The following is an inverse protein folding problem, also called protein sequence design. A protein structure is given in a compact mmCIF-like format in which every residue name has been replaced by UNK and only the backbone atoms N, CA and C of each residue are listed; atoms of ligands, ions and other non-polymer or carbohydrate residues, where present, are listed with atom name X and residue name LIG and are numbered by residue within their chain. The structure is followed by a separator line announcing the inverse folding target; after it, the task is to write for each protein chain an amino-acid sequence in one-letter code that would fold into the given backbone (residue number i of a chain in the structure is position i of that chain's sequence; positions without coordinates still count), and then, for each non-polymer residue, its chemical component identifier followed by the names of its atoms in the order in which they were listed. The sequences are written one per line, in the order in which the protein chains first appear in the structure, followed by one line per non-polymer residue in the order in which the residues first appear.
data_IF_564945161768
#
_entry.id   IF_564945161768
#
_cell.length_a   1.000
_cell.length_b   1.000
_cell.length_c   1.000
_cell.angle_alpha   90.00
_cell.angle_beta   90.00
_cell.angle_gamma   90.00
#
_symmetry.space_group_name_H-M   'P 1'
#
loop_
_entity.id
_entity.type
_entity.pdbx_description
1 polymer ?
#
# COMPACT_ATOMS: atom_id res chain seq x y z
N UNK A 1 36.55 -13.76 4.19
CA UNK A 1 36.70 -14.08 5.77
C UNK A 1 35.12 -14.95 6.25
N UNK A 2 34.46 -15.76 6.60
CA UNK A 2 33.23 -16.07 6.26
C UNK A 2 33.29 -16.89 8.27
N UNK A 3 32.59 -16.04 8.55
CA UNK A 3 32.03 -16.36 9.97
C UNK A 3 30.65 -17.36 9.97
N UNK A 4 31.17 -18.66 10.60
CA UNK A 4 29.84 -19.92 10.97
C UNK A 4 29.44 -19.79 12.04
N UNK A 5 28.63 -19.77 12.48
CA UNK A 5 28.01 -19.36 13.44
C UNK A 5 27.23 -20.97 13.68
N UNK A 6 27.84 -21.79 14.88
CA UNK A 6 27.76 -22.95 14.96
C UNK A 6 26.91 -22.66 16.63
N UNK A 7 25.89 -23.96 16.46
CA UNK A 7 25.05 -23.89 17.31
C UNK A 7 25.20 -24.40 18.64
N UNK A 8 25.08 -24.56 19.67
CA UNK A 8 25.54 -25.19 20.94
C UNK A 8 24.26 -26.68 21.15
N UNK A 9 25.07 -27.64 21.10
CA UNK A 9 24.00 -29.02 21.42
C UNK A 9 24.16 -28.75 23.36
N UNK A 10 22.79 -28.78 23.51
CA UNK A 10 22.03 -29.11 24.47
C UNK A 10 21.65 -30.97 24.93
N UNK A 11 22.27 -31.55 25.42
CA UNK A 11 22.40 -32.71 26.55
C UNK A 11 21.33 -32.79 27.60
N UNK A 12 19.76 -32.62 28.10
CA UNK A 12 20.10 -32.70 29.28
C UNK A 12 18.91 -34.35 29.29
N UNK A 13 19.76 -35.47 29.70
CA UNK A 13 18.94 -36.45 30.16
C UNK A 13 18.84 -35.64 32.12
N UNK A 14 17.38 -36.27 32.07
CA UNK A 14 17.13 -35.94 33.42
C UNK A 14 15.50 -37.22 33.45
N UNK A 15 16.04 -38.24 33.98
CA UNK A 15 14.85 -39.07 34.45
C UNK A 15 13.88 -38.74 35.07
N UNK A 16 12.77 -38.83 35.37
CA UNK A 16 11.84 -38.63 36.03
C UNK A 16 10.51 -39.51 35.81
N UNK A 17 10.84 -40.71 36.73
CA UNK A 17 9.63 -41.78 36.71
C UNK A 17 8.11 -40.84 37.83
N UNK A 18 7.16 -40.97 36.74
CA UNK A 18 5.90 -40.60 37.46
C UNK A 18 4.92 -40.71 36.54
N UNK A 19 3.60 -41.22 37.08
CA UNK A 19 2.38 -41.58 36.53
C UNK A 19 1.56 -40.47 36.59
N UNK A 20 1.51 -40.20 34.81
CA UNK A 20 1.12 -38.95 34.77
C UNK A 20 0.00 -39.05 32.96
N UNK A 21 -1.15 -39.50 32.92
CA UNK A 21 -1.56 -39.20 31.70
C UNK A 21 -1.52 -37.89 31.04
N UNK A 22 -0.67 -37.66 30.14
CA UNK A 22 -0.45 -36.50 29.66
C UNK A 22 -1.42 -36.67 28.27
N UNK A 23 -2.47 -35.75 28.34
CA UNK A 23 -3.66 -35.66 27.28
C UNK A 23 -2.55 -35.53 26.39
N UNK A 24 -2.46 -35.72 24.84
CA UNK A 24 -1.93 -34.97 23.99
C UNK A 24 -2.16 -33.38 23.85
N UNK A 25 -1.35 -32.54 23.76
CA UNK A 25 -1.66 -31.17 23.60
C UNK A 25 -1.94 -31.21 22.08
N UNK A 26 -3.72 -30.50 21.65
CA UNK A 26 -3.43 -30.46 20.26
C UNK A 26 -2.58 -29.94 19.25
N UNK A 27 -2.50 -30.52 18.15
CA UNK A 27 -1.28 -29.98 16.98
C UNK A 27 -1.29 -28.44 17.04
N UNK A 28 0.03 -27.76 17.06
CA UNK A 28 -0.16 -26.31 17.12
C UNK A 28 0.09 -26.78 15.58
N UNK A 29 -1.28 -26.36 15.12
CA UNK A 29 -1.36 -26.04 13.43
C UNK A 29 -0.70 -24.62 13.18
N UNK A 30 0.86 -24.31 13.34
CA UNK A 30 1.73 -23.71 12.68
C UNK A 30 0.65 -23.04 11.61
N UNK A 31 -0.46 -22.33 11.08
CA UNK A 31 -0.80 -21.36 9.71
C UNK A 31 0.11 -21.04 8.92
N UNK A 32 0.26 -21.86 7.77
CA UNK A 32 1.72 -21.08 7.26
C UNK A 32 1.36 -19.41 7.05
N UNK A 33 2.32 -18.36 6.68
CA UNK A 33 1.84 -17.39 7.03
C UNK A 33 1.46 -17.02 5.58
N UNK A 34 0.36 -16.48 5.47
CA UNK A 34 -0.86 -16.28 4.09
C UNK A 34 -1.05 -15.24 4.30
N UNK A 35 -1.18 -14.58 2.90
CA UNK A 35 -1.56 -13.01 2.28
C UNK A 35 -2.80 -13.51 2.27
N UNK A 36 -3.35 -12.88 2.55
CA UNK A 36 -5.55 -12.62 2.26
C UNK A 36 -5.45 -10.87 2.30
N UNK A 37 -6.55 -11.13 1.13
CA UNK A 37 -6.91 -9.88 0.55
C UNK A 37 -7.91 -9.81 0.59
N UNK A 38 -8.82 -8.30 1.14
CA UNK A 38 -10.13 -7.83 1.28
C UNK A 38 -10.67 -6.93 0.40
N UNK A 39 -11.32 -6.25 0.01
CA UNK A 39 -12.30 -4.85 0.33
C UNK A 39 -11.76 -4.02 1.27
N UNK A 40 -11.67 -2.81 1.45
CA UNK A 40 -11.23 -1.92 2.82
C UNK A 40 -12.74 -1.56 3.19
N UNK A 41 -12.88 -1.17 4.08
CA UNK A 41 -13.86 -0.95 5.37
C UNK A 41 -13.62 0.67 5.74
N UNK A 42 -14.57 1.44 6.34
CA UNK A 42 -14.30 2.99 6.80
C UNK A 42 -13.69 2.70 7.84
N UNK A 43 -13.30 1.25 8.58
CA UNK A 43 -12.68 1.60 10.00
C UNK A 43 -11.09 1.51 9.50
N UNK A 44 -10.78 0.94 8.00
CA UNK A 44 -9.40 1.15 7.55
C UNK A 44 -8.94 2.46 7.07
N UNK A 45 -9.95 3.38 6.80
CA UNK A 45 -9.34 4.76 6.88
C UNK A 45 -7.86 5.11 7.38
N UNK A 46 -7.79 4.74 8.43
CA UNK A 46 -6.27 5.30 8.71
C UNK A 46 -5.04 4.99 8.39
N UNK A 47 -5.34 3.67 7.96
CA UNK A 47 -4.24 2.72 7.20
C UNK A 47 -4.01 3.46 6.13
N UNK A 48 -5.47 3.37 5.04
CA UNK A 48 -5.40 3.83 3.79
C UNK A 48 -4.23 5.24 3.84
N UNK A 49 -5.08 6.08 4.79
CA UNK A 49 -3.65 7.16 4.82
C UNK A 49 -2.10 6.89 5.05
N UNK A 50 -2.02 6.09 5.72
CA UNK A 50 -0.51 5.75 6.31
C UNK A 50 0.16 5.22 5.03
N UNK A 51 -1.04 4.58 3.98
CA UNK A 51 -0.45 3.67 2.44
C UNK A 51 -0.80 4.89 1.92
N UNK A 52 -1.43 5.69 1.66
CA UNK A 52 -1.06 7.06 0.09
C UNK A 52 0.07 7.74 0.64
N UNK A 53 0.69 7.76 1.95
CA UNK A 53 0.94 9.10 2.65
C UNK A 53 2.77 8.29 2.14
N UNK A 54 2.86 6.91 2.41
CA UNK A 54 4.02 6.11 2.07
C UNK A 54 4.07 6.29 0.85
N UNK A 55 2.99 6.36 -0.05
CA UNK A 55 2.98 6.23 -1.79
C UNK A 55 4.01 7.48 -2.22
N UNK A 56 3.21 8.58 -1.15
CA UNK A 56 3.99 10.06 -1.81
C UNK A 56 5.43 10.43 -1.09
N UNK A 57 6.01 8.89 -0.33
CA UNK A 57 7.78 9.02 -0.36
C UNK A 57 7.95 9.56 1.52
N UNK A 58 6.98 9.52 2.33
CA UNK A 58 6.71 10.05 3.62
C UNK A 58 6.76 8.46 4.50
N UNK A 59 7.60 8.27 5.26
CA UNK A 59 7.88 6.82 5.84
C UNK A 59 7.15 6.96 7.36
N UNK A 60 5.60 7.05 7.29
CA UNK A 60 4.44 7.23 8.36
C UNK A 60 4.38 6.21 9.04
N UNK A 61 4.79 4.70 8.46
CA UNK A 61 5.10 3.83 9.46
C UNK A 61 6.59 3.93 10.83
N UNK A 62 7.20 4.77 10.54
CA UNK A 62 7.95 5.24 11.76
C UNK A 62 7.15 6.34 12.46
N UNK A 63 7.00 5.68 13.92
CA UNK A 63 6.75 6.89 14.71
C UNK A 63 7.30 8.26 14.73
N UNK A 64 8.79 8.35 14.64
CA UNK A 64 9.57 9.23 14.85
C UNK A 64 9.57 10.19 13.46
N UNK A 65 9.58 9.44 12.84
CA UNK A 65 9.04 10.43 11.30
C UNK A 65 7.80 10.89 11.18
N UNK A 66 7.00 10.32 11.94
CA UNK A 66 5.29 10.61 11.78
C UNK A 66 5.26 11.73 12.36
N UNK A 67 5.48 11.88 13.30
CA UNK A 67 5.58 12.75 15.21
C UNK A 67 6.75 14.30 14.35
N UNK A 68 7.43 14.43 13.81
CA UNK A 68 9.05 15.12 13.26
C UNK A 68 8.20 15.74 11.83
N UNK A 69 8.30 14.75 11.20
CA UNK A 69 8.17 15.27 9.30
C UNK A 69 7.24 16.44 9.66
N UNK A 70 7.30 17.10 8.28
CA UNK A 70 6.49 18.36 7.28
C UNK A 70 6.80 17.69 6.30
N UNK A 71 5.12 18.57 5.71
CA UNK A 71 5.06 18.18 3.82
C UNK A 71 4.88 20.12 3.80
N UNK A 72 5.21 20.66 3.00
CA UNK A 72 4.38 21.44 2.04
C UNK A 72 3.40 22.09 2.64
N UNK A 73 2.55 21.11 3.25
CA UNK A 73 0.60 21.17 3.34
C UNK A 73 0.82 21.41 4.97
N UNK A 74 1.94 20.94 6.24
CA UNK A 74 1.76 21.03 7.32
C UNK A 74 2.96 19.39 7.62
N UNK A 75 2.37 19.57 9.26
CA UNK A 75 3.08 18.44 9.71
C UNK A 75 2.42 17.02 9.78
N UNK A 76 3.36 16.03 9.04
CA UNK A 76 2.82 14.66 9.25
C UNK A 76 1.88 14.34 9.39
N UNK A 77 1.47 14.67 10.77
CA UNK A 77 0.28 14.54 12.00
C UNK A 77 -0.73 15.08 11.29
N UNK A 78 -0.94 16.17 11.17
CA UNK A 78 -2.02 16.64 10.42
C UNK A 78 -2.24 16.73 9.01
N UNK A 79 -1.64 16.14 8.19
CA UNK A 79 -1.77 15.74 6.96
C UNK A 79 -2.47 14.33 6.91
N UNK A 80 -2.01 13.24 7.74
CA UNK A 80 -2.39 12.45 7.99
C UNK A 80 -4.12 12.13 8.65
N UNK A 81 -4.45 12.87 10.05
CA UNK A 81 -5.17 13.37 10.34
C UNK A 81 -6.45 13.55 9.44
N UNK A 82 -6.05 14.66 8.43
CA UNK A 82 -7.02 15.28 7.37
C UNK A 82 -7.11 14.06 6.39
N UNK A 83 -6.42 13.24 5.70
CA UNK A 83 -6.19 12.33 5.03
C UNK A 83 -6.98 11.16 5.69
N UNK A 84 -7.22 10.47 6.66
CA UNK A 84 -8.14 9.72 7.76
C UNK A 84 -9.40 9.94 7.19
N UNK A 85 -9.60 11.50 7.53
CA UNK A 85 -11.10 11.88 7.12
C UNK A 85 -11.53 11.83 6.07
N UNK A 86 -10.65 12.11 4.99
CA UNK A 86 -10.87 12.11 3.50
C UNK A 86 -11.17 10.28 3.25
N UNK A 87 -10.36 9.52 3.42
CA UNK A 87 -10.12 8.07 3.12
C UNK A 87 -11.62 7.39 3.65
N UNK A 88 -11.99 8.05 4.78
CA UNK A 88 -13.32 7.10 5.55
C UNK A 88 -14.54 7.94 4.27
N UNK A 89 -14.85 8.54 3.34
CA UNK A 89 -15.54 8.67 2.56
C UNK A 89 -15.50 8.11 1.52
N UNK A 90 -17.15 7.58 0.79
CA UNK A 90 -16.97 6.96 -0.70
C UNK A 90 -16.80 7.61 -1.78
N UNK A 91 -16.78 8.99 -2.03
CA UNK A 91 -16.60 9.76 -3.07
C UNK A 91 -15.62 10.62 -3.14
N UNK A 92 -14.30 10.23 -2.85
CA UNK A 92 -13.26 10.20 -2.75
C UNK A 92 -12.20 9.60 -3.68
N UNK A 93 -10.60 9.86 -4.07
CA UNK A 93 -9.69 9.42 -4.76
C UNK A 93 -9.24 8.48 -3.65
N UNK A 94 -8.97 8.67 -2.62
CA UNK A 94 -8.38 7.54 -1.29
C UNK A 94 -9.85 7.17 -0.69
N UNK A 95 -10.56 6.58 -1.45
CA UNK A 95 -11.92 6.32 -0.81
C UNK A 95 -11.80 4.67 0.04
N UNK A 96 -11.99 4.07 0.88
CA UNK A 96 -12.08 3.08 1.06
C UNK A 96 -12.74 2.03 0.41
N UNK A 97 -13.70 2.27 -0.23
CA UNK A 97 -14.32 1.82 -1.70
C UNK A 97 -13.75 1.71 -2.76
N UNK A 98 -12.33 2.24 -2.97
CA UNK A 98 -11.23 2.31 -4.21
C UNK A 98 -10.09 1.64 -3.71
N UNK A 99 -10.53 0.83 -2.41
CA UNK A 99 -8.85 0.52 -1.63
C UNK A 99 -8.90 -1.33 -1.71
N UNK A 100 -8.28 -2.09 -1.88
CA UNK A 100 -7.87 -3.51 -1.77
C UNK A 100 -6.79 -3.48 -0.80
N UNK A 101 -7.23 -4.23 1.00
CA UNK A 101 -5.96 -4.39 1.74
C UNK A 101 -5.50 -5.85 1.62
N UNK A 102 -4.09 -5.90 2.13
CA UNK A 102 -3.49 -7.14 2.22
C UNK A 102 -3.33 -7.59 3.73
N UNK A 103 -3.83 -8.25 4.10
CA UNK A 103 -3.55 -8.80 5.43
C UNK A 103 -2.36 -9.71 5.63
N UNK A 104 -1.39 -10.03 6.28
CA UNK A 104 -0.44 -11.50 6.81
C UNK A 104 -0.67 -11.62 8.18
N UNK A 105 -0.90 -12.59 8.42
CA UNK A 105 -1.51 -13.69 9.83
C UNK A 105 -2.78 -12.32 10.52
N UNK A 106 -3.47 -12.07 9.43
CA UNK A 106 -4.41 -11.11 10.74
C UNK A 106 -4.30 -9.96 10.60
N UNK A 107 -3.07 -9.56 10.47
CA UNK A 107 -2.63 -7.85 10.16
C UNK A 107 -2.51 -7.72 9.00
N UNK A 108 -3.09 -5.92 9.15
CA UNK A 108 -3.29 -5.03 7.75
C UNK A 108 -1.65 -4.83 7.52
N UNK A 109 -1.10 -5.49 6.14
CA UNK A 109 -0.22 -5.40 5.34
C UNK A 109 0.23 -4.60 4.48
N UNK A 110 -0.46 -4.16 3.84
CA UNK A 110 -0.43 -3.36 2.62
C UNK A 110 -1.72 -3.13 2.20
N UNK A 111 -1.91 -1.66 1.18
CA UNK A 111 -2.81 -1.73 0.52
C UNK A 111 -2.86 -0.92 -0.93
N UNK A 112 -3.63 -1.26 -1.81
CA UNK A 112 -3.67 -0.33 -2.85
C UNK A 112 -5.24 0.48 -2.96
N UNK A 113 -4.71 1.48 -3.51
CA UNK A 113 -5.93 2.48 -4.07
C UNK A 113 -5.87 2.28 -5.58
N UNK A 114 -7.12 2.04 -5.99
CA UNK A 114 -7.20 2.21 -7.73
C UNK A 114 -8.64 2.33 -7.79
N UNK A 115 -9.12 2.78 -9.32
CA UNK A 115 -10.07 3.41 -9.72
C UNK A 115 -9.98 3.32 -11.07
N UNK A 116 -11.31 3.69 -11.91
CA UNK A 116 -11.68 3.79 -12.80
C UNK A 116 -10.70 5.23 -13.24
N UNK A 117 -10.27 5.42 -14.32
CA UNK A 117 -9.32 6.76 -14.70
C UNK A 117 -10.13 7.86 -15.20
N UNK A 118 -11.60 7.34 -15.48
CA UNK A 118 -12.90 8.20 -15.75
C UNK A 118 -12.99 9.43 -15.38
N UNK A 119 -13.22 8.71 -13.71
CA UNK A 119 -13.51 9.91 -12.39
C UNK A 119 -12.35 10.52 -11.95
N UNK A 120 -11.34 10.60 -12.54
CA UNK A 120 -10.36 11.10 -12.29
C UNK A 120 -10.46 12.57 -11.53
N UNK A 121 -10.79 13.11 -12.46
CA UNK A 121 -11.06 14.70 -12.67
C UNK A 121 -11.96 15.36 -11.80
N UNK A 122 -12.78 14.98 -11.49
CA UNK A 122 -13.93 15.19 -10.54
C UNK A 122 -13.35 14.73 -9.15
N UNK A 123 -13.35 13.87 -8.75
CA UNK A 123 -13.13 12.79 -7.40
C UNK A 123 -11.57 13.57 -7.13
N UNK A 124 -10.60 13.64 -7.81
CA UNK A 124 -9.43 14.23 -7.59
C UNK A 124 -9.83 15.93 -7.11
N UNK A 125 -10.54 16.97 -7.80
CA UNK A 125 -11.00 18.28 -7.53
C UNK A 125 -11.97 17.82 -6.22
N UNK A 126 -12.86 16.82 -5.75
CA UNK A 126 -13.63 17.03 -4.76
C UNK A 126 -12.11 16.50 -3.23
N UNK A 127 -11.50 15.69 -3.83
CA UNK A 127 -10.10 14.88 -2.88
C UNK A 127 -9.38 16.34 -2.33
N UNK A 128 -9.03 16.98 -3.26
CA UNK A 128 -8.18 18.11 -2.82
C UNK A 128 -8.79 19.28 -2.68
N UNK A 129 -10.15 19.53 -2.90
CA UNK A 129 -11.11 20.53 -2.41
C UNK A 129 -10.76 20.23 -0.45
N UNK A 130 -11.28 19.01 -0.36
CA UNK A 130 -11.30 18.78 1.30
C UNK A 130 -10.15 18.33 1.90
N UNK A 131 -8.95 18.28 1.29
CA UNK A 131 -7.33 18.47 1.56
C UNK A 131 -7.40 19.97 2.04
N UNK A 132 -7.52 20.82 1.27
CA UNK A 132 -7.00 22.48 1.35
C UNK A 132 -7.96 22.92 2.27
N UNK A 133 -9.58 22.71 2.46
CA UNK A 133 -10.11 22.95 3.72
C UNK A 133 -9.29 22.68 4.94
N UNK A 134 -9.31 21.15 5.07
CA UNK A 134 -8.70 20.46 6.12
C UNK A 134 -7.61 21.14 6.77
N UNK A 135 -6.60 21.68 6.01
CA UNK A 135 -5.39 22.23 5.87
C UNK A 135 -5.28 23.35 6.09
N UNK A 136 -6.25 24.38 5.27
CA UNK A 136 -6.45 25.48 5.44
C UNK A 136 -5.04 26.27 4.26
N UNK A 137 -4.57 25.40 3.86
CA UNK A 137 -3.75 25.79 2.39
C UNK A 137 -4.57 25.99 1.25
N UNK A 138 -3.71 26.52 0.06
CA UNK A 138 -3.93 26.40 -1.22
C UNK A 138 -4.27 25.12 -2.04
N UNK A 139 -5.16 25.03 -3.10
CA UNK A 139 -5.72 23.54 -2.96
C UNK A 139 -4.61 23.16 -4.10
N UNK A 140 -4.43 21.85 -3.70
CA UNK A 140 -3.49 21.28 -4.71
C UNK A 140 -3.58 20.89 -6.35
N UNK A 141 -2.86 21.17 -6.88
CA UNK A 141 -3.19 20.95 -8.38
C UNK A 141 -1.96 19.81 -8.56
N UNK A 142 -2.68 18.32 -8.46
CA UNK A 142 -1.57 17.26 -9.00
C UNK A 142 -0.92 17.31 -10.68
N UNK A 143 -2.02 17.74 -11.27
CA UNK A 143 -2.16 17.27 -12.80
C UNK A 143 -2.51 16.12 -13.34
N UNK A 144 -3.13 15.91 -14.58
CA UNK A 144 -3.23 14.82 -15.12
C UNK A 144 -2.39 13.66 -14.68
N UNK A 145 -3.01 12.49 -14.66
CA UNK A 145 -1.99 11.62 -14.13
C UNK A 145 -2.60 9.84 -14.87
N UNK A 146 -4.21 10.51 -14.99
CA UNK A 146 -4.56 9.56 -16.02
C UNK A 146 -6.08 9.36 -16.60
N UNK A 147 -6.34 8.57 -17.20
CA UNK A 147 -7.17 9.12 -18.37
C UNK A 147 -8.43 8.56 -18.32
N UNK A 148 -9.90 8.45 -18.75
CA UNK A 148 -11.14 7.63 -19.43
C UNK A 148 -10.18 6.51 -20.43
N UNK A 149 -11.03 5.06 -19.75
CA UNK A 149 -11.22 3.92 -20.41
C UNK A 149 -9.29 3.15 -20.40
N UNK A 150 -9.16 3.68 -18.99
CA UNK A 150 -7.73 2.87 -18.06
C UNK A 150 -8.62 2.64 -17.07
N UNK A 151 -7.92 1.29 -16.09
CA UNK A 151 -7.51 0.96 -14.49
C UNK A 151 -6.46 2.03 -13.80
N UNK A 152 -6.71 2.96 -13.05
CA UNK A 152 -5.57 3.49 -12.65
C UNK A 152 -5.24 3.13 -11.34
N UNK A 153 -3.82 2.69 -11.25
CA UNK A 153 -3.30 2.15 -9.35
C UNK A 153 -2.55 3.51 -8.81
N UNK A 154 -2.99 3.90 -8.06
CA UNK A 154 -2.78 5.15 -7.45
C UNK A 154 -1.79 4.99 -6.59
N UNK A 155 -2.45 4.32 -5.44
CA UNK A 155 -1.29 4.61 -4.42
C UNK A 155 -1.17 2.72 -3.62
N UNK A 156 0.17 2.89 -3.74
CA UNK A 156 0.99 1.36 -3.37
C UNK A 156 1.58 1.56 -2.32
N UNK A 157 1.15 0.77 -0.74
CA UNK A 157 2.21 0.75 0.00
C UNK A 157 2.10 -0.88 0.83
N UNK A 158 3.33 -1.27 1.64
CA UNK A 158 3.18 -2.03 2.20
C UNK A 158 3.97 -2.08 3.27
N UNK A 159 3.83 -2.21 4.84
CA UNK A 159 4.45 -1.91 6.04
C UNK A 159 5.74 -2.59 6.09
N UNK A 160 7.18 -1.89 6.16
CA UNK A 160 7.82 -2.22 6.57
C UNK A 160 8.50 -3.26 6.69
N UNK A 161 7.66 -4.11 8.15
CA UNK A 161 8.17 -5.27 8.88
C UNK A 161 7.42 -6.75 7.91
N UNK A 162 6.69 -6.20 6.64
CA UNK A 162 5.93 -7.49 5.85
C UNK A 162 6.40 -7.25 4.21
N UNK A 163 7.80 -6.31 4.46
CA UNK A 163 8.06 -6.46 3.02
C UNK A 163 8.95 -7.55 2.79
N UNK A 164 9.39 -8.03 1.51
CA UNK A 164 9.79 -9.49 1.18
C UNK A 164 8.66 -10.58 1.02
N UNK A 165 7.62 -9.87 1.24
CA UNK A 165 6.41 -11.37 1.11
C UNK A 165 5.97 -11.48 0.00
N UNK A 166 6.14 -10.80 -0.96
CA UNK A 166 5.27 -10.54 -2.23
C UNK A 166 3.79 -9.82 -2.41
N UNK A 167 3.43 -9.24 -1.14
CA UNK A 167 2.67 -8.62 -0.81
C UNK A 167 1.67 -7.66 -2.49
N UNK A 168 2.76 -6.56 -2.10
CA UNK A 168 2.76 -5.53 -3.02
C UNK A 168 2.85 -6.42 -4.77
N UNK A 169 2.81 -7.18 -5.09
CA UNK A 169 2.36 -8.01 -6.38
C UNK A 169 1.48 -8.05 -6.45
N UNK A 170 0.65 -9.02 -5.27
CA UNK A 170 -0.11 -9.79 -4.66
C UNK A 170 -1.32 -8.54 -4.96
N UNK A 171 -0.81 -7.80 -4.33
CA UNK A 171 -1.95 -6.26 -4.71
C UNK A 171 -2.51 -6.17 -6.31
N UNK A 172 -1.46 -5.35 -6.72
CA UNK A 172 -1.48 -5.51 -7.88
C UNK A 172 -1.74 -6.41 -8.77
N UNK A 173 -1.63 -7.67 -8.88
CA UNK A 173 -2.41 -8.55 -9.76
C UNK A 173 -3.59 -8.82 -9.23
N UNK A 174 -3.98 -8.37 -8.10
CA UNK A 174 -5.42 -8.81 -7.80
C UNK A 174 -6.65 -7.39 -8.44
N UNK A 175 -5.96 -5.93 -8.35
CA UNK A 175 -6.16 -5.31 -9.29
C UNK A 175 -6.30 -5.10 -10.63
N UNK A 176 -5.42 -6.08 -11.08
CA UNK A 176 -6.02 -6.25 -12.82
C UNK A 176 -6.59 -7.03 -13.32
N UNK A 177 -6.79 -8.11 -12.08
CA UNK A 177 -8.14 -9.02 -12.71
C UNK A 177 -9.54 -8.34 -12.23
N UNK A 178 -9.44 -7.50 -11.30
CA UNK A 178 -10.74 -7.03 -11.13
C UNK A 178 -10.89 -6.11 -12.21
N UNK A 179 -9.76 -5.05 -12.86
CA UNK A 179 -9.60 -4.34 -14.11
C UNK A 179 -10.31 -5.10 -15.38
N UNK A 180 -10.06 -6.62 -15.54
CA UNK A 180 -10.30 -6.83 -16.66
C UNK A 180 -11.40 -7.32 -16.39
N UNK A 181 -11.82 -8.02 -15.03
CA UNK A 181 -13.76 -8.49 -15.06
C UNK A 181 -14.12 -7.49 -15.32
N UNK A 182 -13.67 -6.11 -15.45
CA UNK A 182 -14.36 -4.90 -15.33
C UNK A 182 -14.60 -4.48 -17.00
N UNK A 183 -14.11 -5.38 -17.90
CA UNK A 183 -13.95 -4.59 -18.86
C UNK A 183 -12.79 -4.03 -19.29
N UNK A 184 -12.05 -3.00 -18.34
CA UNK A 184 -10.92 -2.58 -19.19
C UNK A 184 -9.55 -3.69 -19.78
N UNK A 185 -9.54 -3.12 -20.77
CA UNK A 185 -7.99 -3.56 -21.56
C UNK A 185 -6.84 -2.65 -21.05
N UNK A 186 -6.57 -1.93 -20.31
CA UNK A 186 -5.30 -1.02 -19.84
C UNK A 186 -5.53 0.01 -18.62
N UNK A 187 -4.42 -1.31 -17.79
CA UNK A 187 -4.26 -0.35 -16.49
C UNK A 187 -3.00 1.07 -16.27
N UNK A 188 -3.08 1.68 -15.77
CA UNK A 188 -1.98 2.47 -16.04
C UNK A 188 -1.58 3.25 -14.24
N UNK A 189 -0.52 3.76 -13.99
CA UNK A 189 0.11 4.05 -12.71
C UNK A 189 1.57 5.14 -12.95
N UNK A 190 1.76 6.03 -12.18
CA UNK A 190 3.14 6.94 -12.13
C UNK A 190 4.19 5.95 -11.21
N UNK A 191 5.58 6.32 -11.29
CA UNK A 191 6.20 5.57 -10.58
C UNK A 191 7.52 7.42 -11.01
N UNK A 192 7.90 7.69 -9.50
CA UNK A 192 9.45 8.53 -9.25
C UNK A 192 10.46 7.99 -10.12
N UNK A 193 11.07 9.07 -11.48
CA UNK A 193 11.85 8.69 -11.91
C UNK A 193 13.24 8.73 -10.70
N UNK A 194 13.24 9.25 -9.86
CA UNK A 194 14.65 9.14 -8.29
C UNK A 194 14.58 7.41 -7.50
N UNK A 195 13.51 6.63 -8.30
CA UNK A 195 12.86 5.46 -7.85
C UNK A 195 13.03 4.47 -8.78
N UNK A 196 14.27 3.98 -8.99
CA UNK A 196 14.67 3.09 -10.08
C UNK A 196 14.38 1.82 -9.67
N UNK A 197 14.14 1.60 -8.72
CA UNK A 197 13.70 0.22 -7.83
C UNK A 197 12.76 0.37 -8.07
N UNK A 198 11.75 1.24 -8.12
CA UNK A 198 10.74 0.68 -8.06
C UNK A 198 9.39 0.66 -9.82
N UNK A 199 10.36 1.42 -10.33
CA UNK A 199 10.59 1.38 -11.69
C UNK A 199 10.39 0.33 -11.98
N UNK A 200 11.77 -0.77 -11.80
CA UNK A 200 12.38 -2.08 -12.04
C UNK A 200 11.46 -2.96 -11.65
N UNK A 201 10.51 -2.69 -10.46
CA UNK A 201 9.79 -3.60 -9.95
C UNK A 201 8.55 -3.65 -10.64
N UNK A 202 7.93 -2.32 -10.98
CA UNK A 202 6.59 -2.28 -12.08
C UNK A 202 6.71 -3.14 -13.16
N UNK A 203 8.30 -3.19 -13.78
CA UNK A 203 8.65 -3.40 -15.02
C UNK A 203 8.22 -5.26 -15.13
N UNK A 204 8.74 -5.72 -13.88
CA UNK A 204 9.13 -6.51 -13.80
C UNK A 204 7.54 -7.49 -13.91
N UNK A 205 6.47 -7.03 -13.07
CA UNK A 205 4.94 -7.29 -13.02
C UNK A 205 4.09 -6.63 -14.61
N UNK A 206 4.90 -6.57 -15.64
CA UNK A 206 4.57 -6.23 -17.23
C UNK A 206 4.01 -4.81 -17.72
N UNK A 207 4.77 -3.79 -16.72
CA UNK A 207 3.95 -2.40 -17.09
C UNK A 207 5.59 -2.20 -17.99
N UNK A 208 5.11 -1.08 -18.70
CA UNK A 208 5.82 -0.76 -19.71
C UNK A 208 5.82 1.16 -20.03
N UNK A 209 6.99 1.66 -20.10
CA UNK A 209 7.36 3.01 -20.32
C UNK A 209 6.34 3.30 -20.91
N UNK A 210 4.98 4.39 -21.29
CA UNK A 210 4.65 4.88 -22.06
C UNK A 210 4.93 6.75 -21.91
N UNK A 211 5.18 7.56 -21.16
CA UNK A 211 5.68 8.73 -21.00
C UNK A 211 6.59 9.76 -19.71
N UNK A 212 7.25 10.66 -20.05
CA UNK A 212 7.27 11.24 -19.19
C UNK A 212 6.08 12.49 -18.75
N UNK A 213 5.77 12.49 -17.38
CA UNK A 213 5.02 13.35 -16.64
C UNK A 213 5.58 14.17 -15.93
N UNK A 214 4.29 15.64 -15.48
CA UNK A 214 4.86 16.48 -14.04
C UNK A 214 3.86 15.94 -13.32
N UNK A 215 4.12 16.00 -11.71
CA UNK A 215 3.05 15.39 -10.96
C UNK A 215 3.64 15.99 -9.82
N UNK A 216 2.89 17.33 -9.37
CA UNK A 216 3.06 18.08 -8.15
C UNK A 216 4.54 18.45 -8.31
N UNK A 217 4.76 19.39 -9.66
CA UNK A 217 6.35 19.86 -9.70
C UNK A 217 7.52 19.03 -10.32
N UNK A 218 7.54 17.84 -9.91
CA UNK A 218 8.05 16.44 -9.79
C UNK A 218 8.25 15.62 -11.30
N UNK A 219 8.86 15.21 -11.58
CA UNK A 219 9.55 14.75 -12.65
C UNK A 219 9.04 13.11 -12.38
N UNK A 220 7.66 12.51 -13.10
CA UNK A 220 7.47 10.98 -13.12
C UNK A 220 7.88 10.44 -14.64
N UNK A 221 7.61 8.93 -14.51
CA UNK A 221 7.12 7.79 -15.58
C UNK A 221 6.08 7.90 -15.55
N UNK A 222 4.85 7.97 -16.44
CA UNK A 222 3.75 6.92 -16.90
C UNK A 222 4.30 5.88 -17.24
N UNK A 223 3.54 4.70 -16.59
CA UNK A 223 3.67 3.12 -17.46
C UNK A 223 2.42 2.75 -17.45
N UNK A 224 2.42 1.92 -17.94
CA UNK A 224 1.03 1.42 -18.41
C UNK A 224 1.49 -0.65 -18.96
N UNK A 225 0.27 -1.86 -18.94
CA UNK A 225 0.03 -2.32 -19.07
C UNK A 225 -1.16 -2.57 -19.79
N UNK A 226 -1.44 -3.22 -20.76
CA UNK A 226 -2.38 -4.22 -21.43
C UNK A 226 -2.93 -5.54 -20.64
N UNK A 227 -3.84 -5.84 -20.31
CA UNK A 227 -4.43 -6.62 -19.74
C UNK A 227 -5.86 -7.64 -20.33
#
# INVERSE_FOLDING_TARGET
MGVIYKKPDMNITGECSGDGTTLPLPPIEAKTPRVELRKARPSDAAFIADAVLAAMGHDVFDPEVLLSGTTPFGTLTAVREALTRICAKEDTLYSWKNTCVATYCGKAAGALVSYDGAEYAETADRTFTLISKALKVEKPQPGEETSAGEWYLDSLAVRPEFRGHGIGAILIQNSLEEAQAAGYGRAALIVDKEKPGLHSFYARLGFEDECGIMFFGEPYIRMVQYI
#
